data_IF_635535833699
#
_entry.id   IF_635535833699
#
_cell.length_a   1.000
_cell.length_b   1.000
_cell.length_c   1.000
_cell.angle_alpha   90.00
_cell.angle_beta   90.00
_cell.angle_gamma   90.00
#
_symmetry.space_group_name_H-M   'P 1'
#
loop_
_entity.id
_entity.type
_entity.pdbx_description
1 polymer ?
#
# COMPACT_ATOMS: atom_id res chain seq x y z
N UNK A 1 -17.95 -0.34 29.46
CA UNK A 1 -17.10 0.49 28.67
C UNK A 1 -17.25 2.34 28.44
N UNK A 2 -15.84 3.10 28.56
CA UNK A 2 -16.78 4.41 27.68
C UNK A 2 -16.61 4.04 26.55
N UNK A 3 -17.92 4.32 25.93
CA UNK A 3 -17.58 4.66 23.93
C UNK A 3 -16.51 4.86 23.54
N UNK A 4 -15.93 5.90 23.87
CA UNK A 4 -14.35 6.17 23.41
C UNK A 4 -13.62 5.68 23.63
N UNK A 5 -13.08 4.85 24.77
CA UNK A 5 -12.13 3.73 25.04
C UNK A 5 -12.16 2.80 23.94
N UNK A 6 -14.00 2.09 23.94
CA UNK A 6 -13.90 1.33 23.13
C UNK A 6 -13.78 1.77 21.17
N UNK A 7 -14.00 3.25 21.36
CA UNK A 7 -13.05 4.06 19.71
C UNK A 7 -11.92 3.68 19.91
N UNK A 8 -11.08 4.01 20.83
CA UNK A 8 -9.95 4.18 20.50
C UNK A 8 -9.21 2.50 20.40
N UNK A 9 -9.34 1.60 21.09
CA UNK A 9 -9.34 0.12 21.35
C UNK A 9 -9.67 0.20 19.86
N UNK A 10 -10.60 -0.14 19.06
CA UNK A 10 -10.92 -0.58 18.16
C UNK A 10 -10.06 -0.05 16.71
N UNK A 11 -9.79 1.28 17.01
CA UNK A 11 -8.93 1.91 15.83
C UNK A 11 -7.45 1.64 15.82
N UNK A 12 -6.90 0.99 17.39
CA UNK A 12 -5.81 0.89 17.01
C UNK A 12 -5.85 -0.39 16.52
N UNK A 13 -6.70 -1.61 17.30
CA UNK A 13 -6.53 -2.75 16.61
C UNK A 13 -6.85 -2.46 15.01
N UNK A 14 -7.74 -2.33 14.45
CA UNK A 14 -7.56 -1.68 12.97
C UNK A 14 -6.39 -1.21 12.35
N UNK A 15 -5.74 -0.23 12.95
CA UNK A 15 -4.60 0.19 13.05
C UNK A 15 -3.03 -1.03 12.75
N UNK A 16 -2.86 -2.10 13.41
CA UNK A 16 -2.21 -3.10 13.62
C UNK A 16 -2.57 -4.41 12.49
N UNK A 17 -3.84 -4.53 12.22
CA UNK A 17 -4.48 -5.21 11.19
C UNK A 17 -4.16 -4.78 9.61
N UNK A 18 -4.19 -3.24 9.75
CA UNK A 18 -3.97 -2.73 8.44
C UNK A 18 -2.40 -2.62 8.31
N UNK A 19 -1.95 -2.47 9.35
CA UNK A 19 0.28 -2.71 9.08
C UNK A 19 0.32 -4.35 8.85
N UNK A 20 -0.44 -5.32 9.70
CA UNK A 20 0.13 -6.73 9.23
C UNK A 20 -0.55 -7.27 7.95
N UNK A 21 -1.62 -6.37 6.90
CA UNK A 21 -2.22 -6.50 5.87
C UNK A 21 -1.10 -6.30 4.98
N UNK A 22 -0.47 -4.99 5.39
CA UNK A 22 0.62 -4.41 4.07
C UNK A 22 1.83 -5.24 4.23
N UNK A 23 2.46 -5.29 5.33
CA UNK A 23 3.78 -6.95 5.69
C UNK A 23 3.13 -7.40 5.04
N UNK A 24 2.22 -8.44 5.19
CA UNK A 24 1.66 -9.53 4.07
C UNK A 24 1.88 -9.30 2.52
N UNK A 25 1.01 -8.15 2.24
CA UNK A 25 0.91 -8.22 0.74
C UNK A 25 2.57 -7.54 0.23
N UNK A 26 3.40 -6.69 1.03
CA UNK A 26 4.73 -6.38 0.65
C UNK A 26 5.42 -8.18 0.18
N UNK A 27 5.30 -9.10 1.08
CA UNK A 27 6.19 -10.26 1.41
C UNK A 27 5.66 -11.05 0.34
N UNK A 28 4.12 -11.13 -0.12
CA UNK A 28 4.09 -11.30 -1.78
C UNK A 28 3.94 -11.07 -2.71
N UNK A 29 4.22 -9.65 -2.61
CA UNK A 29 4.91 -9.29 -3.73
C UNK A 29 6.47 -9.22 -3.99
N UNK A 30 7.40 -9.26 -2.96
CA UNK A 30 8.45 -9.64 -3.08
C UNK A 30 8.91 -11.04 -3.41
N UNK A 31 8.33 -11.96 -2.75
CA UNK A 31 8.21 -13.55 -3.31
C UNK A 31 8.00 -13.42 -4.81
N UNK A 32 7.15 -13.21 -5.23
CA UNK A 32 6.91 -12.72 -6.55
C UNK A 32 6.90 -12.24 -7.73
N UNK A 33 7.65 -11.50 -7.85
CA UNK A 33 8.63 -10.66 -9.11
C UNK A 33 8.10 -11.22 -10.14
N UNK A 34 7.33 -10.27 -11.08
CA UNK A 34 6.72 -10.62 -12.43
C UNK A 34 5.70 -11.10 -12.20
N UNK A 35 5.37 -12.02 -11.21
CA UNK A 35 3.39 -12.98 -11.36
C UNK A 35 2.83 -11.89 -11.91
N UNK A 36 1.93 -11.88 -12.58
CA UNK A 36 0.92 -11.43 -13.02
C UNK A 36 -0.40 -11.15 -11.95
N UNK A 37 -1.41 -10.20 -12.28
CA UNK A 37 -2.62 -9.94 -11.61
C UNK A 37 -3.24 -11.37 -11.40
N UNK A 38 -3.78 -11.69 -12.40
CA UNK A 38 -4.33 -13.34 -12.67
C UNK A 38 -3.61 -14.15 -11.38
N UNK A 39 -2.06 -14.49 -11.26
CA UNK A 39 -1.59 -15.42 -10.28
C UNK A 39 -1.65 -15.22 -9.24
N UNK A 40 -2.24 -13.56 -8.99
CA UNK A 40 -1.78 -13.15 -7.65
C UNK A 40 -3.16 -13.98 -7.14
N UNK A 41 -4.68 -13.23 -8.01
CA UNK A 41 -5.90 -13.79 -7.61
C UNK A 41 -5.71 -15.30 -7.21
N UNK A 42 -5.56 -16.35 -7.60
CA UNK A 42 -5.10 -18.11 -7.71
C UNK A 42 -4.47 -18.30 -6.47
N UNK A 43 -3.65 -17.09 -5.68
CA UNK A 43 -3.05 -17.45 -4.34
C UNK A 43 -3.97 -17.03 -3.31
N UNK A 44 -4.34 -18.28 -2.43
CA UNK A 44 -4.66 -18.31 -1.02
C UNK A 44 -4.15 -17.05 0.02
N UNK A 45 -3.00 -16.95 -0.10
CA UNK A 45 -2.33 -16.21 0.61
C UNK A 45 -2.22 -14.37 0.03
N UNK A 46 -2.81 -14.34 -0.86
CA UNK A 46 -3.24 -12.64 -1.27
C UNK A 46 -4.50 -12.56 -0.60
N UNK A 47 -5.79 -13.83 -0.61
CA UNK A 47 -6.89 -13.71 -0.36
C UNK A 47 -7.11 -13.56 1.30
N UNK A 48 -6.34 -13.85 2.00
CA UNK A 48 -6.01 -13.56 3.35
C UNK A 48 -5.70 -12.17 3.52
N UNK A 49 -4.78 -11.97 3.00
CA UNK A 49 -4.09 -10.24 3.06
C UNK A 49 -5.32 -9.20 2.93
N UNK A 50 -6.23 -9.69 1.49
CA UNK A 50 -7.18 -8.78 1.74
C UNK A 50 -8.66 -8.99 2.31
N UNK A 51 -8.19 -9.94 2.77
CA UNK A 51 -9.54 -10.49 3.86
C UNK A 51 -9.12 -9.37 5.31
N UNK A 52 -7.28 -9.56 5.85
CA UNK A 52 -6.86 -8.97 6.92
C UNK A 52 -7.43 -7.71 6.52
N UNK A 53 -7.18 -6.53 5.32
CA UNK A 53 -7.38 -5.62 4.75
C UNK A 53 -8.84 -5.10 5.26
N UNK A 54 -9.61 -6.02 4.46
CA UNK A 54 -11.17 -5.88 4.70
C UNK A 54 -11.46 -5.76 6.52
N UNK A 55 -11.35 -6.84 7.07
CA UNK A 55 -11.35 -6.50 8.81
C UNK A 55 -10.86 -5.67 9.08
N UNK A 56 -9.80 -5.35 8.64
CA UNK A 56 -8.83 -3.94 9.19
C UNK A 56 -10.06 -2.82 9.05
N UNK A 57 -10.83 -2.40 7.81
CA UNK A 57 -11.74 -1.65 7.28
C UNK A 57 -12.61 -1.77 8.23
N UNK A 58 -13.65 -2.60 7.86
CA UNK A 58 -14.25 -2.86 9.19
C UNK A 58 -14.30 -2.32 10.62
N UNK A 59 -13.64 -2.73 10.87
CA UNK A 59 -13.07 -2.20 12.49
C UNK A 59 -12.81 -0.77 12.56
N UNK A 60 -12.03 0.14 11.70
CA UNK A 60 -12.37 1.41 11.80
C UNK A 60 -13.91 2.12 11.19
N UNK A 61 -14.72 1.53 10.74
CA UNK A 61 -15.72 1.86 10.28
C UNK A 61 -16.53 1.42 12.02
N UNK A 62 -16.20 0.55 12.66
CA UNK A 62 -16.80 0.11 13.60
C UNK A 62 -16.62 1.22 15.11
N UNK A 63 -15.44 1.41 14.61
CA UNK A 63 -14.90 2.40 15.56
C UNK A 63 -15.42 4.03 15.65
N UNK A 64 -15.56 4.20 14.32
CA UNK A 64 -16.50 5.59 13.79
C UNK A 64 -17.85 5.80 14.63
N UNK A 65 -18.47 4.63 14.62
CA UNK A 65 -20.02 4.10 15.56
C UNK A 65 -19.65 4.75 16.85
N UNK A 66 -18.67 4.61 17.62
CA UNK A 66 -18.37 5.03 18.81
C UNK A 66 -17.35 6.03 19.69
N UNK A 67 -16.75 6.82 18.46
CA UNK A 67 -15.90 7.81 18.71
C UNK A 67 -16.15 8.52 17.60
N UNK A 68 -15.94 10.30 17.87
CA UNK A 68 -15.85 10.87 16.26
C UNK A 68 -14.68 10.82 15.56
N UNK A 69 -14.59 11.12 14.43
CA UNK A 69 -14.28 11.44 13.18
C UNK A 69 -12.58 11.99 13.23
N UNK A 70 -12.88 12.88 14.08
CA UNK A 70 -11.46 13.71 14.32
C UNK A 70 -10.59 12.83 15.35
N UNK A 71 -10.78 11.96 16.06
CA UNK A 71 -10.45 10.90 17.05
C UNK A 71 -9.70 9.73 16.11
N UNK A 72 -10.61 9.15 14.91
CA UNK A 72 -10.67 7.79 14.60
C UNK A 72 -9.87 7.92 13.37
N UNK A 73 -9.99 8.93 12.49
CA UNK A 73 -9.33 9.31 11.81
C UNK A 73 -7.55 9.54 12.09
N UNK A 74 -6.59 10.36 12.58
CA UNK A 74 -5.60 10.47 13.56
C UNK A 74 -5.03 8.82 13.31
N UNK A 75 -5.77 8.34 14.25
CA UNK A 75 -5.13 6.73 15.05
C UNK A 75 -5.60 5.86 13.40
N UNK A 76 -5.26 5.69 12.21
CA UNK A 76 -5.42 5.11 11.16
C UNK A 76 -3.90 5.03 10.73
N UNK A 77 -3.61 6.51 10.77
CA UNK A 77 -2.21 6.86 10.15
C UNK A 77 -1.17 6.06 11.12
N UNK A 78 -2.01 5.52 12.31
CA UNK A 78 -0.46 4.88 13.31
C UNK A 78 -0.26 3.13 12.39
N UNK A 79 -0.93 3.22 11.63
CA UNK A 79 -0.49 1.53 10.69
C UNK A 79 0.56 1.74 9.99
N UNK A 80 1.28 3.34 10.13
CA UNK A 80 2.40 3.25 9.56
C UNK A 80 3.88 3.01 10.94
N UNK A 81 3.19 3.37 12.48
CA UNK A 81 4.02 3.19 13.53
C UNK A 81 4.11 1.62 13.63
N UNK A 82 2.86 1.14 13.07
CA UNK A 82 3.43 -0.69 13.40
C UNK A 82 3.41 -1.15 12.30
N UNK A 83 3.47 -0.92 10.59
CA UNK A 83 3.73 -1.46 9.50
C UNK A 83 5.50 -1.37 10.07
N UNK A 84 6.03 -0.45 9.96
CA UNK A 84 8.05 -0.20 9.90
C UNK A 84 8.19 -1.45 10.62
N UNK A 85 7.99 -1.26 12.12
CA UNK A 85 8.39 -2.22 12.94
C UNK A 85 8.69 -3.67 12.89
N UNK A 86 7.00 -3.68 12.53
CA UNK A 86 6.80 -5.26 11.94
C UNK A 86 7.31 -5.92 10.89
N UNK A 87 7.46 -5.00 9.59
CA UNK A 87 8.29 -4.98 8.75
C UNK A 87 9.64 -5.60 9.35
N UNK A 88 10.13 -4.48 9.82
CA UNK A 88 11.77 -4.78 9.96
C UNK A 88 12.00 -6.25 10.60
N UNK A 89 11.04 -6.32 11.88
CA UNK A 89 10.91 -7.52 12.67
C UNK A 89 10.96 -8.89 11.99
N UNK A 90 9.95 -8.87 10.84
CA UNK A 90 9.86 -10.07 10.12
C UNK A 90 10.57 -10.34 9.16
N UNK A 91 11.48 -9.27 9.27
CA UNK A 91 12.60 -9.19 8.09
C UNK A 91 14.37 -9.37 8.68
N UNK A 92 13.76 -9.93 10.24
CA UNK A 92 15.14 -9.82 11.11
C UNK A 92 16.08 -8.89 11.02
N UNK A 93 15.55 -7.72 10.81
CA UNK A 93 16.47 -6.63 11.21
C UNK A 93 16.03 -5.49 12.23
N UNK A 94 16.48 -4.68 13.04
CA UNK A 94 16.34 -3.74 14.00
C UNK A 94 16.00 -2.35 13.23
N UNK A 95 14.52 -1.98 13.57
CA UNK A 95 14.31 -0.60 12.49
C UNK A 95 15.38 0.80 13.22
N UNK A 96 15.64 1.00 11.73
CA UNK A 96 17.12 2.36 12.04
C UNK A 96 16.16 3.37 12.07
N UNK A 97 17.48 4.20 13.19
CA UNK A 97 16.78 5.83 13.37
C UNK A 97 16.34 6.47 12.34
N UNK A 98 16.89 6.66 11.03
CA UNK A 98 16.30 6.97 10.10
C UNK A 98 14.75 7.01 9.57
N UNK A 99 14.21 5.65 9.50
CA UNK A 99 13.46 4.77 9.80
C UNK A 99 12.30 5.37 10.74
N UNK A 100 12.81 5.64 11.90
CA UNK A 100 11.93 6.29 12.66
C UNK A 100 11.81 7.80 12.73
N UNK A 101 12.65 8.79 12.24
CA UNK A 101 12.82 10.16 11.66
C UNK A 101 12.02 10.30 10.74
N UNK A 102 11.72 9.37 9.80
CA UNK A 102 10.81 9.01 8.46
C UNK A 102 9.28 8.95 8.38
N UNK A 103 9.13 7.77 9.28
CA UNK A 103 7.70 7.78 10.36
C UNK A 103 7.20 8.54 10.87
N UNK A 104 7.76 9.32 12.14
CA UNK A 104 7.62 10.32 12.39
C UNK A 104 7.10 11.82 11.82
N UNK A 105 8.15 12.13 10.99
CA UNK A 105 7.70 13.32 10.16
C UNK A 105 6.69 13.05 9.08
N UNK A 106 6.09 12.16 8.65
CA UNK A 106 5.15 11.69 7.88
C UNK A 106 3.84 11.45 8.89
N UNK A 107 4.26 11.02 10.14
CA UNK A 107 2.61 11.55 11.12
C UNK A 107 2.53 12.90 11.42
N UNK A 108 3.86 13.15 11.96
CA UNK A 108 3.45 14.70 12.41
C UNK A 108 2.52 15.92 10.92
N UNK A 109 3.58 15.69 9.61
CA UNK A 109 2.97 15.90 8.46
C UNK A 109 1.66 15.93 8.30
N UNK A 110 1.18 14.56 8.31
CA UNK A 110 -0.45 14.15 8.31
C UNK A 110 -1.39 14.63 8.92
N UNK A 111 -0.80 14.70 10.43
CA UNK A 111 -1.32 15.32 11.41
C UNK A 111 -2.10 16.53 11.31
N UNK A 112 -1.08 17.59 10.99
CA UNK A 112 -0.85 18.92 10.90
C UNK A 112 -2.53 19.13 9.80
N UNK A 113 -1.73 18.28 8.96
CA UNK A 113 -3.13 18.27 7.59
C UNK A 113 -4.91 18.00 7.81
N UNK A 114 -4.75 16.98 8.72
CA UNK A 114 -5.70 16.32 9.22
C UNK A 114 -6.54 17.39 10.36
N UNK A 115 -5.42 18.13 11.55
CA UNK A 115 -5.95 19.25 12.01
C UNK A 115 -6.68 20.09 11.85
N UNK A 116 -6.22 20.73 10.17
CA UNK A 116 -6.92 21.69 9.27
C UNK A 116 -8.30 21.24 8.93
N UNK A 117 -8.17 20.25 7.90
CA UNK A 117 -9.27 19.36 7.08
C UNK A 117 -10.26 19.09 8.02
N UNK A 118 -10.15 18.97 9.48
CA UNK A 118 -11.43 18.23 10.01
C UNK A 118 -12.59 19.46 10.69
N UNK A 119 -12.89 20.57 9.73
CA UNK A 119 -13.55 21.38 9.99
C UNK A 119 -14.62 21.85 9.84
N UNK A 120 -15.69 21.21 8.69
CA UNK A 120 -16.68 21.16 8.26
C UNK A 120 -17.58 19.85 7.75
N UNK A 121 -19.07 19.15 8.27
CA UNK A 121 -19.25 18.30 8.01
C UNK A 121 -19.73 18.74 6.55
N UNK A 122 -19.68 17.57 5.96
CA UNK A 122 -19.95 17.83 4.05
C UNK A 122 -21.21 18.69 4.21
N UNK A 123 -21.53 20.02 3.62
CA UNK A 123 -22.59 20.72 3.21
C UNK A 123 -23.20 19.63 1.94
N UNK A 124 -22.69 18.98 1.35
CA UNK A 124 -22.78 18.55 0.01
C UNK A 124 -22.75 17.18 -0.21
N UNK A 125 -23.21 16.35 -1.07
CA UNK A 125 -23.22 15.35 -1.45
C UNK A 125 -22.88 15.17 -3.18
N UNK A 126 -22.08 14.51 -3.65
CA UNK A 126 -21.64 14.56 -5.12
C UNK A 126 -22.97 14.14 -5.85
N UNK A 127 -23.03 15.12 -6.68
CA UNK A 127 -24.04 14.19 -7.76
C UNK A 127 -23.84 13.40 -8.57
N UNK A 128 -24.39 12.79 -9.28
CA UNK A 128 -24.12 11.65 -9.89
C UNK A 128 -22.81 12.02 -11.48
N UNK A 129 -23.38 13.09 -11.87
CA UNK A 129 -22.45 13.68 -12.97
C UNK A 129 -20.90 13.90 -12.31
N UNK A 130 -20.95 14.53 -10.85
CA UNK A 130 -19.60 14.84 -10.58
C UNK A 130 -18.64 13.75 -9.61
N UNK A 131 -19.96 12.61 -8.98
CA UNK A 131 -18.75 11.64 -9.20
C UNK A 131 -18.36 10.58 -10.33
N UNK A 132 -19.03 10.41 -11.28
CA UNK A 132 -18.66 10.03 -12.62
C UNK A 132 -17.51 10.98 -13.15
N UNK A 133 -17.44 12.02 -13.06
CA UNK A 133 -16.54 13.13 -13.53
C UNK A 133 -14.84 12.72 -12.70
N UNK A 134 -15.29 12.86 -11.10
CA UNK A 134 -14.62 12.40 -10.30
C UNK A 134 -13.62 10.79 -10.79
N UNK A 135 -14.57 9.70 -11.07
CA UNK A 135 -14.24 8.64 -11.56
C UNK A 135 -13.42 8.52 -12.26
N UNK A 136 -13.98 9.76 -13.61
CA UNK A 136 -13.06 9.61 -15.20
C UNK A 136 -11.45 10.06 -14.96
N UNK A 137 -11.23 11.05 -14.70
CA UNK A 137 -10.05 12.09 -14.04
C UNK A 137 -9.36 10.84 -13.34
N UNK A 138 -9.82 10.36 -12.26
CA UNK A 138 -8.97 9.85 -11.56
C UNK A 138 -8.07 8.60 -11.76
N UNK A 139 -8.93 7.76 -12.80
CA UNK A 139 -9.14 6.58 -13.67
C UNK A 139 -7.95 7.19 -14.80
N UNK A 140 -8.07 8.32 -15.52
CA UNK A 140 -7.16 8.91 -16.12
C UNK A 140 -5.70 9.45 -15.49
N UNK A 141 -5.56 9.90 -14.39
CA UNK A 141 -4.25 9.97 -13.38
C UNK A 141 -3.58 8.78 -13.25
N UNK A 142 -4.67 7.24 -12.72
CA UNK A 142 -4.04 6.43 -11.75
C UNK A 142 -3.24 5.73 -13.42
N UNK A 143 -4.32 5.79 -14.64
CA UNK A 143 -3.60 5.17 -15.94
C UNK A 143 -2.28 5.97 -16.29
N UNK A 144 -2.11 7.38 -15.96
CA UNK A 144 -0.53 8.50 -15.67
C UNK A 144 0.25 7.68 -15.80
N UNK A 145 0.12 7.44 -13.99
CA UNK A 145 0.88 6.87 -13.20
C UNK A 145 1.33 5.59 -13.04
N UNK A 146 0.18 4.58 -13.21
CA UNK A 146 0.39 2.93 -13.74
C UNK A 146 0.61 2.54 -14.92
N UNK A 147 1.12 3.40 -15.74
CA UNK A 147 1.13 3.23 -17.01
C UNK A 147 1.96 2.11 -17.39
N UNK A 148 1.57 1.44 -18.40
CA UNK A 148 2.49 0.27 -18.72
C UNK A 148 3.83 0.60 -18.74
N UNK A 149 4.66 -0.67 -18.09
CA UNK A 149 6.46 -0.05 -18.62
C UNK A 149 6.63 0.88 -16.91
N UNK A 150 6.18 1.62 -16.69
CA UNK A 150 6.47 1.99 -14.87
C UNK A 150 7.04 1.47 -14.02
N UNK A 151 8.06 1.17 -13.63
CA UNK A 151 8.93 0.52 -12.65
C UNK A 151 7.84 0.59 -11.51
N UNK A 152 7.81 -0.19 -10.39
CA UNK A 152 7.39 -0.57 -9.20
C UNK A 152 7.18 0.84 -8.51
N UNK A 153 6.86 0.76 -7.37
CA UNK A 153 7.07 2.28 -6.06
C UNK A 153 6.52 3.12 -6.37
N UNK A 154 7.12 4.14 -5.88
CA UNK A 154 6.45 5.62 -5.75
C UNK A 154 4.81 6.13 -6.54
N UNK A 155 5.11 5.54 -7.66
CA UNK A 155 4.08 6.46 -8.85
C UNK A 155 2.75 5.26 -8.53
N UNK A 156 3.00 3.82 -7.96
CA UNK A 156 2.06 3.19 -8.24
C UNK A 156 1.67 3.29 -6.82
N UNK A 157 2.30 3.81 -5.32
CA UNK A 157 1.17 4.06 -4.42
C UNK A 157 1.11 5.25 -4.24
N UNK A 158 1.51 6.14 -5.27
CA UNK A 158 0.55 7.75 -5.33
C UNK A 158 -0.96 6.94 -5.95
N UNK A 159 -0.90 6.29 -6.87
CA UNK A 159 -1.89 6.11 -7.86
C UNK A 159 -2.70 4.96 -6.73
N UNK A 160 -2.39 4.10 -5.65
CA UNK A 160 -2.85 3.56 -4.91
C UNK A 160 -4.01 4.42 -3.88
N UNK A 161 -3.10 5.61 -3.19
CA UNK A 161 -3.78 5.97 -2.32
C UNK A 161 -4.86 7.48 -2.84
N UNK A 162 -4.37 7.94 -4.17
CA UNK A 162 -5.41 8.25 -4.53
C UNK A 162 -6.66 7.89 -5.18
N UNK A 163 -6.52 6.44 -5.37
CA UNK A 163 -8.01 5.26 -5.62
C UNK A 163 -8.79 5.17 -4.23
N UNK A 164 -7.97 5.45 -3.26
CA UNK A 164 -8.29 4.71 -2.20
C UNK A 164 -9.02 5.87 -1.13
N UNK A 165 -8.31 7.51 -1.56
CA UNK A 165 -9.13 8.35 -1.09
C UNK A 165 -10.29 8.72 -1.53
N UNK A 166 -10.75 8.66 -3.52
CA UNK A 166 -11.69 9.20 -4.12
C UNK A 166 -12.69 7.83 -3.82
N UNK A 167 -12.36 6.69 -3.37
CA UNK A 167 -13.04 5.51 -2.73
C UNK A 167 -13.63 6.04 -1.35
N UNK A 168 -12.82 6.28 -0.55
CA UNK A 168 -13.17 7.02 0.94
C UNK A 168 -14.50 8.40 -0.02
N UNK A 169 -14.05 9.17 -0.23
CA UNK A 169 -15.19 10.08 -1.09
C UNK A 169 -16.37 10.02 -1.43
N UNK A 170 -16.08 9.22 -2.57
CA UNK A 170 -17.06 8.21 -3.04
C UNK A 170 -18.37 7.62 -1.92
N UNK A 171 -17.62 6.80 -1.10
CA UNK A 171 -18.63 6.28 0.14
C UNK A 171 -19.21 6.78 0.94
N UNK A 172 -19.01 8.35 1.18
CA UNK A 172 -19.48 9.38 2.01
C UNK A 172 -21.03 9.48 1.00
N UNK A 173 -20.57 9.80 -0.35
CA UNK A 173 -21.94 9.72 -1.15
C UNK A 173 -22.83 8.92 -0.87
N UNK A 174 -22.38 7.34 -1.36
CA UNK A 174 -23.51 6.69 -1.00
C UNK A 174 -23.64 6.27 0.22
N UNK A 175 -23.45 6.75 1.70
CA UNK A 175 -23.47 6.68 2.86
C UNK A 175 -24.69 7.73 3.41
N UNK A 176 -24.40 9.39 3.20
CA UNK A 176 -25.43 10.06 2.75
C UNK A 176 -26.88 9.70 2.12
N UNK A 177 -26.69 9.44 1.15
CA UNK A 177 -27.58 8.42 -0.04
C UNK A 177 -28.54 7.40 0.75
N UNK A 178 -27.88 6.66 1.53
CA UNK A 178 -28.35 5.10 1.77
C UNK A 178 -29.00 5.58 3.22
N UNK A 179 -28.93 7.12 4.17
CA UNK A 179 -29.25 7.29 5.22
C UNK A 179 -30.22 8.56 5.14
N UNK A 180 -30.55 9.18 4.01
CA UNK A 180 -31.43 10.10 3.43
C UNK A 180 -32.60 8.93 3.35
N UNK A 181 -33.88 8.71 3.40
CA UNK A 181 -35.10 8.19 3.35
C UNK A 181 -35.92 8.82 2.67
N UNK A 182 -35.51 9.88 1.72
CA UNK A 182 -35.78 10.14 0.51
C UNK A 182 -35.54 9.05 -0.80
N UNK A 183 -34.64 8.67 -0.56
CA UNK A 183 -33.64 7.91 -2.25
C UNK A 183 -33.66 6.75 -1.79
N UNK A 184 -34.70 5.72 -2.67
CA UNK A 184 -34.48 4.46 -2.51
C UNK A 184 -32.82 4.13 -2.81
N UNK A 185 -32.63 3.16 -1.46
CA UNK A 185 -31.05 2.30 -1.50
C UNK A 185 -30.39 1.64 -2.83
N UNK A 186 -31.60 1.16 -3.31
CA UNK A 186 -31.46 0.72 -4.84
C UNK A 186 -31.69 0.57 -5.63
N UNK A 187 -31.51 2.43 -5.80
CA UNK A 187 -31.88 3.19 -7.22
C UNK A 187 -30.39 3.11 -7.94
N UNK A 188 -30.35 3.12 -9.08
CA UNK A 188 -29.63 2.86 -9.92
C UNK A 188 -28.87 3.84 -9.99
N UNK A 189 -28.52 5.16 -9.38
CA UNK A 189 -27.72 5.83 -9.07
C UNK A 189 -26.30 5.63 -7.70
N UNK A 190 -27.28 5.04 -6.83
CA UNK A 190 -26.45 4.40 -5.50
C UNK A 190 -25.55 2.77 -5.81
N UNK A 191 -26.01 2.13 -6.77
CA UNK A 191 -25.51 0.93 -7.21
C UNK A 191 -24.31 1.76 -7.59
N UNK A 192 -24.21 2.71 -9.21
CA UNK A 192 -23.44 3.09 -9.89
C UNK A 192 -22.46 3.32 -9.09
N UNK A 193 -22.53 4.02 -8.49
CA UNK A 193 -21.64 4.92 -7.39
C UNK A 193 -20.78 3.79 -6.15
N UNK A 194 -21.68 2.67 -5.84
CA UNK A 194 -20.96 1.73 -4.81
C UNK A 194 -20.31 1.04 -5.64
N UNK A 195 -20.30 0.58 -7.11
CA UNK A 195 -19.25 0.11 -8.11
C UNK A 195 -18.10 0.89 -8.49
N UNK A 196 -18.27 2.44 -8.56
CA UNK A 196 -16.88 3.04 -8.10
C UNK A 196 -16.19 2.55 -7.26
N UNK A 197 -16.86 2.93 -5.98
CA UNK A 197 -16.40 2.49 -5.01
C UNK A 197 -15.46 1.38 -4.59
N UNK A 198 -16.02 0.10 -4.97
CA UNK A 198 -15.55 -1.25 -5.13
C UNK A 198 -14.42 -1.50 -6.05
N UNK A 199 -15.06 -0.63 -7.59
CA UNK A 199 -13.41 -0.79 -8.15
C UNK A 199 -12.26 0.25 -7.85
N UNK A 200 -12.33 1.36 -7.52
CA UNK A 200 -11.44 2.28 -7.13
C UNK A 200 -10.78 1.40 -5.61
N UNK A 201 -11.62 0.60 -4.81
CA UNK A 201 -10.89 0.23 -3.84
C UNK A 201 -10.45 -0.91 -3.57
N UNK A 202 -10.33 -2.29 -5.07
CA UNK A 202 -10.04 -2.94 -5.35
C UNK A 202 -8.60 -2.46 -6.37
N UNK A 203 -8.93 -1.14 -6.92
CA UNK A 203 -7.43 -1.04 -7.94
C UNK A 203 -6.42 -0.50 -6.99
N UNK A 204 -7.41 0.37 -5.97
CA UNK A 204 -6.12 1.21 -4.44
C UNK A 204 -5.23 -0.93 -4.80
N UNK A 205 -5.95 -1.24 -4.02
CA UNK A 205 -5.41 -3.01 -3.65
C UNK A 205 -4.60 -3.08 -3.91
N UNK A 206 -4.75 -3.51 -5.22
CA UNK A 206 -4.11 -3.66 -6.69
C UNK A 206 -2.51 -3.19 -7.28
N UNK A 207 -2.70 -1.88 -6.95
CA UNK A 207 -1.89 -0.95 -7.39
C UNK A 207 -1.44 -0.95 -5.97
N UNK A 208 -1.41 -1.08 -4.23
CA UNK A 208 -0.54 -0.85 -3.58
C UNK A 208 0.64 -1.93 -3.11
N UNK A 209 0.00 -3.30 -3.73
CA UNK A 209 0.63 -4.87 -4.39
C UNK A 209 1.83 -4.84 -5.11
N UNK A 210 1.63 -3.71 -6.44
CA UNK A 210 2.62 -3.43 -7.40
C UNK A 210 3.78 -2.86 -6.17
N UNK A 211 3.43 -1.71 -5.40
CA UNK A 211 4.04 -0.97 -5.27
C UNK A 211 5.05 -0.94 -4.00
N UNK A 212 4.70 -2.33 -3.48
CA UNK A 212 5.06 -2.66 -2.37
C UNK A 212 6.23 -3.57 -3.01
N UNK A 213 6.48 -4.15 -4.17
CA UNK A 213 7.45 -5.26 -4.82
C UNK A 213 8.99 -4.67 -4.21
N UNK A 214 9.56 -3.66 -4.56
CA UNK A 214 10.59 -2.94 -3.52
C UNK A 214 10.73 -2.56 -2.33
N UNK A 215 9.78 -2.22 -1.67
CA UNK A 215 9.74 -2.73 0.28
C UNK A 215 8.72 -1.85 0.20
N UNK A 216 8.42 -1.99 1.55
CA UNK A 216 7.21 -1.67 2.42
C UNK A 216 7.40 0.33 2.57
N UNK A 217 8.18 0.31 3.86
CA UNK A 217 8.41 1.75 4.06
C UNK A 217 8.00 2.89 3.06
N UNK A 218 8.33 3.72 2.70
CA UNK A 218 8.22 4.63 2.00
C UNK A 218 6.88 4.46 0.59
N UNK A 219 7.01 3.47 -0.07
CA UNK A 219 5.40 2.92 -0.48
C UNK A 219 3.76 3.41 0.28
N UNK A 220 4.44 3.16 1.55
CA UNK A 220 3.18 2.62 2.25
C UNK A 220 3.10 4.19 2.84
N UNK A 221 3.98 4.64 3.11
CA UNK A 221 4.03 6.09 3.54
C UNK A 221 3.39 7.31 2.65
N UNK A 222 3.55 6.83 1.38
CA UNK A 222 3.25 7.54 0.20
C UNK A 222 1.30 6.96 0.27
N UNK A 223 1.95 6.26 -0.02
CA UNK A 223 -0.33 5.60 -0.27
C UNK A 223 -0.93 6.55 1.54
N UNK A 224 -0.62 6.21 2.23
CA UNK A 224 -1.05 6.78 3.82
C UNK A 224 -1.24 8.51 3.45
N UNK A 225 -0.14 8.95 3.04
CA UNK A 225 -0.39 10.40 2.79
C UNK A 225 -1.56 10.60 1.52
N UNK A 226 -1.52 9.90 0.52
CA UNK A 226 -2.06 10.46 -1.05
C UNK A 226 -3.52 10.33 -0.69
N UNK A 227 -3.82 9.25 0.11
CA UNK A 227 -5.31 9.28 0.59
C UNK A 227 -5.73 10.46 1.15
N UNK A 228 -5.47 11.05 2.49
CA UNK A 228 -6.16 11.96 2.68
C UNK A 228 -5.95 13.38 2.11
N UNK A 229 -4.82 13.00 0.84
CA UNK A 229 -4.69 14.32 0.26
C UNK A 229 -5.58 14.49 -1.07
N UNK A 230 -6.02 12.97 -1.43
CA UNK A 230 -7.23 12.96 -2.56
C UNK A 230 -8.41 13.29 -2.54
N UNK A 231 -8.96 12.68 -0.74
CA UNK A 231 -10.01 12.86 -0.11
C UNK A 231 -10.43 14.32 0.32
N UNK A 232 -9.17 14.99 0.47
CA UNK A 232 -9.71 16.58 0.90
C UNK A 232 -9.58 17.42 -0.36
N UNK A 233 -8.98 17.42 -1.21
CA UNK A 233 -8.81 17.83 -2.93
C UNK A 233 -10.09 17.45 -2.96
N UNK A 234 -10.80 16.28 -3.23
CA UNK A 234 -12.74 16.41 -3.34
C UNK A 234 -12.94 17.33 -2.75
N UNK A 235 -12.94 16.79 -1.24
CA UNK A 235 -13.95 17.71 0.18
C UNK A 235 -13.90 19.33 -0.39
N UNK A 236 -12.76 19.92 -0.30
CA UNK A 236 -12.15 21.17 -0.75
C UNK A 236 -13.22 21.86 -2.24
N UNK A 237 -12.72 21.17 -2.90
CA UNK A 237 -13.12 21.47 -4.41
C UNK A 237 -15.00 20.84 -4.95
N UNK A 238 -15.52 20.50 -4.52
CA UNK A 238 -16.91 19.54 -4.81
C UNK A 238 -17.58 19.63 -3.66
N UNK A 239 -17.36 19.60 -2.54
CA UNK A 239 -18.34 19.26 -1.49
C UNK A 239 -18.61 20.31 -0.55
N UNK A 240 -17.72 21.58 -0.46
CA UNK A 240 -17.83 22.89 -0.30
C UNK A 240 -17.30 22.81 1.24
N UNK A 241 -16.41 21.64 1.46
CA UNK A 241 -15.54 22.18 2.25
C UNK A 241 -14.56 23.14 2.89
N UNK A 242 -14.22 23.42 3.76
CA UNK A 242 -13.20 24.64 4.32
C UNK A 242 -12.03 24.38 4.58
N UNK A 243 -11.00 24.88 4.65
CA UNK A 243 -9.74 24.57 5.33
C UNK A 243 -10.12 25.49 6.76
N UNK A 244 -10.02 24.81 8.15
CA UNK A 244 -10.16 25.74 9.22
C UNK A 244 -8.41 26.63 9.61
N UNK A 245 -9.07 28.02 10.11
CA UNK A 245 -8.06 28.72 10.16
C UNK A 245 -7.60 29.56 9.03
N UNK A 246 -8.72 29.63 8.16
CA UNK A 246 -8.30 30.76 6.85
C UNK A 246 -6.87 30.42 6.38
N UNK A 247 -6.45 31.35 5.90
CA UNK A 247 -4.56 31.48 5.54
C UNK A 247 -3.82 30.99 6.36
N UNK A 248 -3.95 30.73 7.76
CA UNK A 248 -2.76 30.30 8.95
C UNK A 248 -3.13 28.83 8.87
N UNK A 249 -4.67 28.10 8.17
CA UNK A 249 -4.95 26.78 8.08
C UNK A 249 -3.95 26.15 6.90
N UNK A 250 -4.34 27.58 5.71
CA UNK A 250 -3.44 26.90 4.23
C UNK A 250 -2.21 26.89 4.66
N UNK A 251 -1.55 27.75 5.39
CA UNK A 251 0.12 27.30 5.62
C UNK A 251 0.43 26.04 6.41
N UNK A 252 -0.62 26.33 7.95
CA UNK A 252 -0.73 24.39 8.12
C UNK A 252 -0.34 23.32 7.66
N UNK A 253 -1.25 23.08 6.53
CA UNK A 253 -1.15 21.89 5.87
C UNK A 253 -0.19 22.17 4.52
N UNK A 254 0.19 23.30 4.33
CA UNK A 254 1.19 23.32 3.37
C UNK A 254 2.78 22.80 4.49
N UNK A 255 2.98 23.56 5.21
CA UNK A 255 3.89 23.00 6.03
C UNK A 255 3.67 21.57 6.36
N UNK A 256 2.74 21.02 6.86
CA UNK A 256 2.66 19.81 6.76
C UNK A 256 2.46 18.72 6.25
N UNK A 257 2.50 18.89 4.77
CA UNK A 257 2.56 18.59 3.29
C UNK A 257 3.74 18.28 2.99
N UNK A 258 5.01 19.45 3.26
CA UNK A 258 6.20 19.24 2.92
C UNK A 258 6.83 18.77 3.81
N UNK A 259 6.35 18.80 5.29
CA UNK A 259 6.97 17.66 6.53
C UNK A 259 7.05 16.54 6.40
N UNK A 260 5.81 15.91 5.84
CA UNK A 260 5.49 14.49 5.26
C UNK A 260 5.80 13.97 4.09
N UNK A 261 6.04 14.82 3.18
CA UNK A 261 7.29 14.28 2.05
C UNK A 261 8.80 14.22 2.62
N UNK A 262 9.25 15.02 3.22
CA UNK A 262 10.47 14.94 3.53
C UNK A 262 10.51 13.64 4.72
N UNK A 263 9.04 13.19 5.36
CA UNK A 263 9.47 12.44 5.65
C UNK A 263 9.93 10.65 4.99
N UNK A 264 8.41 10.99 3.74
CA UNK A 264 8.76 9.47 2.58
C UNK A 264 10.09 9.93 2.02
N UNK A 265 10.53 11.12 1.86
CA UNK A 265 11.97 11.27 1.13
C UNK A 265 13.12 10.48 1.85
N UNK A 266 13.16 10.82 3.85
CA UNK A 266 14.12 9.79 4.87
C UNK A 266 13.38 8.08 3.79
N UNK A 267 12.10 7.89 4.44
CA UNK A 267 11.97 6.47 3.93
C UNK A 267 12.61 5.67 2.70
N UNK A 268 12.61 6.71 1.56
CA UNK A 268 13.56 6.55 0.30
C UNK A 268 14.60 6.03 0.24
N UNK A 269 15.49 6.54 1.29
CA UNK A 269 16.83 6.73 1.49
C UNK A 269 17.81 4.83 2.11
N UNK A 270 16.50 4.73 2.25
CA UNK A 270 16.87 3.20 2.95
C UNK A 270 17.27 1.95 2.27
N UNK A 271 18.30 1.17 2.30
CA UNK A 271 18.42 -0.02 1.13
C UNK A 271 17.68 -0.66 0.87
N UNK A 272 17.33 -1.64 -0.03
CA UNK A 272 16.29 -2.43 -0.05
C UNK A 272 16.78 -3.71 0.93
N UNK A 273 15.92 -4.14 1.73
CA UNK A 273 16.39 -5.71 2.45
C UNK A 273 16.70 -6.38 1.55
N UNK A 274 18.22 -6.79 1.62
CA UNK A 274 18.67 -7.97 1.26
C UNK A 274 17.71 -9.49 1.41
N UNK A 275 17.09 -9.63 0.17
CA UNK A 275 16.64 -11.47 0.68
C UNK A 275 17.34 -11.78 0.92
N UNK A 276 17.46 -12.46 2.52
CA UNK A 276 18.88 -13.50 2.16
C UNK A 276 18.36 -14.59 1.18
N UNK A 277 19.01 -14.93 0.08
CA UNK A 277 19.33 -15.90 -0.96
C UNK A 277 19.74 -17.32 -0.56
N UNK A 278 20.14 -17.59 0.80
CA UNK A 278 20.49 -18.32 2.12
C UNK A 278 19.13 -19.67 1.76
N UNK A 279 17.91 -18.67 1.89
CA UNK A 279 16.66 -19.66 1.73
C UNK A 279 16.21 -20.39 0.44
N UNK A 280 16.79 -19.91 -0.53
CA UNK A 280 16.74 -20.13 -1.99
C UNK A 280 17.61 -21.60 -2.17
N UNK A 281 16.97 -22.76 -2.38
CA UNK A 281 17.31 -24.04 -2.46
C UNK A 281 18.02 -24.05 -3.46
N UNK A 282 18.45 -23.71 -4.53
CA UNK A 282 19.64 -23.24 -5.49
C UNK A 282 20.78 -22.79 -4.25
N UNK A 283 20.99 -22.12 -3.62
CA UNK A 283 21.83 -21.51 -3.21
C UNK A 283 22.33 -22.50 -1.83
N UNK A 284 21.20 -23.36 -1.51
CA UNK A 284 22.02 -24.62 -0.56
C UNK A 284 22.87 -25.49 -1.17
N UNK A 285 22.35 -25.77 -2.49
CA UNK A 285 23.00 -26.52 -3.85
C UNK A 285 24.27 -26.11 -4.12
N UNK A 286 24.27 -25.20 -4.33
CA UNK A 286 25.85 -24.06 -4.55
C UNK A 286 26.73 -24.24 -3.91
N UNK A 287 25.96 -24.28 -2.24
CA UNK A 287 27.11 -24.47 -1.21
C UNK A 287 27.67 -26.15 -1.30
N UNK A 288 26.92 -26.89 -1.44
CA UNK A 288 27.02 -28.37 -1.72
C UNK A 288 28.21 -28.58 -2.61
N UNK A 289 28.31 -27.47 -3.48
CA UNK A 289 29.39 -27.92 -4.65
C UNK A 289 30.96 -27.73 -4.10
N UNK A 290 31.58 -28.94 -3.87
CA UNK A 290 33.00 -29.12 -3.59
C UNK A 290 33.72 -27.90 -4.17
N UNK A 291 34.39 -27.37 -3.77
CA UNK A 291 35.50 -26.32 -4.14
C UNK A 291 36.54 -27.01 -5.46
N UNK A 292 36.23 -26.75 -5.90
CA UNK A 292 36.78 -26.50 -7.54
C UNK A 292 38.31 -27.12 -7.37
N UNK A 293 38.48 -26.42 -6.36
CA UNK A 293 40.13 -26.12 -5.98
C UNK A 293 40.84 -27.44 -5.48
N UNK A 294 40.08 -28.66 -4.83
CA UNK A 294 40.72 -29.86 -4.65
C UNK A 294 40.57 -30.86 -5.66
N UNK A 295 40.05 -30.72 -6.88
CA UNK A 295 39.91 -31.33 -8.08
C UNK A 295 40.87 -31.16 -8.72
N UNK A 296 41.51 -30.38 -9.45
CA UNK A 296 42.55 -30.14 -10.09
C UNK A 296 44.22 -31.22 -9.89
N UNK A 297 44.15 -31.48 -8.76
CA UNK A 297 45.66 -32.23 -8.60
C UNK A 297 45.02 -33.59 -9.16
N UNK A 298 43.76 -34.18 -8.67
CA UNK A 298 43.30 -35.78 -9.30
C UNK A 298 42.92 -35.56 -10.51
N UNK A 299 43.25 -34.67 -11.51
CA UNK A 299 43.04 -35.56 -12.97
C UNK A 299 44.43 -35.13 -13.86
N UNK A 300 45.51 -34.55 -13.28
CA UNK A 300 46.66 -34.27 -13.77
C UNK A 300 47.19 -36.19 -13.69
N UNK A 301 46.28 -37.02 -12.97
CA UNK A 301 46.89 -38.48 -12.67
C UNK A 301 46.24 -39.25 -13.77
N UNK A 302 45.13 -39.11 -14.08
CA UNK A 302 44.24 -39.66 -15.00
C UNK A 302 44.63 -39.41 -16.52
N UNK A 303 46.21 -40.51 -16.75
CA UNK A 303 45.98 -41.01 -18.34
C UNK A 303 44.55 -41.23 -19.13
N UNK A 304 44.01 -40.65 -19.39
CA UNK A 304 42.48 -41.10 -20.62
C UNK A 304 43.45 -41.75 -21.94
N UNK A 305 43.18 -43.33 -21.49
CA UNK A 305 43.17 -44.28 -22.23
C UNK A 305 43.43 -43.65 -23.92
N UNK A 306 43.95 -43.62 -24.81
CA UNK A 306 43.81 -43.26 -26.43
C UNK A 306 42.80 -43.82 -26.71
N UNK A 307 41.84 -43.01 -27.24
CA UNK A 307 40.89 -43.80 -28.16
C UNK A 307 41.67 -44.52 -29.35
N UNK A 308 41.29 -45.62 -29.72
CA UNK A 308 41.92 -46.25 -31.35
C UNK A 308 41.55 -45.07 -32.42
N UNK A 309 42.42 -44.85 -33.23
CA UNK A 309 42.51 -44.22 -34.46
C UNK A 309 41.70 -45.40 -35.12
N UNK A 310 40.20 -44.19 -35.59
CA UNK A 310 39.57 -45.21 -36.69
C UNK A 310 40.48 -45.64 -38.02
N UNK A 311 41.02 -46.81 -38.25
CA UNK A 311 42.12 -47.67 -38.87
C UNK A 311 40.89 -48.38 -40.10
N UNK A 312 41.32 -48.06 -41.36
CA UNK A 312 41.46 -48.88 -42.44
C UNK A 312 39.96 -50.05 -42.49
N UNK A 313 38.57 -49.60 -42.60
CA UNK A 313 38.25 -50.28 -42.99
C UNK A 313 38.31 -50.98 -44.68
N UNK A 314 39.10 -51.99 -44.66
CA UNK A 314 39.19 -52.77 -45.98
C UNK A 314 37.78 -53.63 -46.94
N UNK A 315 37.63 -52.71 -47.76
CA UNK A 315 36.79 -53.78 -48.81
C UNK A 315 36.98 -55.08 -49.26
N UNK A 316 35.92 -55.87 -48.97
CA UNK A 316 35.67 -56.77 -49.55
C UNK A 316 34.71 -56.84 -50.96
#
# INVERSE_FOLDING_TARGET
MNATLLALALSLLSSVAYAAAAVAQERLASRNPGSGVLRMLTSGAWWGSVGLNAGAALLHVVALKYGPLTVVQPLGALTLVAAVPLGARIAGRRVSATEWRGTASTLAGLAAILVVASGSEPGKVLSTSEAVAVAAVTAALIGLLARPGARPGMRHASASGIASGVASALTQTVTVAATDRSESILSVQVIGVALLVAAFAAGGLLLSQTAYRDGLGAPLAVVTLANPVAAAAIGLSLLGESLRGGAAGVLLALAGAGLAAWGVVLLTRMPPVPVDDDEHPVAAVLALEPSTASVEPALRDMTVPRQPEPGHLTPL
#
